data_IF_395982918873
#
_entry.id   IF_395982918873
#
_cell.length_a   1.000
_cell.length_b   1.000
_cell.length_c   1.000
_cell.angle_alpha   90.00
_cell.angle_beta   90.00
_cell.angle_gamma   90.00
#
_symmetry.space_group_name_H-M   'P 1'
#
loop_
_entity.id
_entity.type
_entity.pdbx_description
1 polymer ?
#
# COMPACT_ATOMS: atom_id res chain seq x y z
N UNK A 1 -7.86 -1.46 18.11
CA UNK A 1 -7.33 -2.12 16.67
C UNK A 1 -8.21 -3.94 16.75
N UNK A 2 -7.67 -4.87 17.71
CA UNK A 2 -8.00 -6.02 17.54
C UNK A 2 -9.89 -6.40 17.13
N UNK A 3 -10.41 -5.47 18.01
CA UNK A 3 -11.83 -5.26 18.10
C UNK A 3 -12.58 -5.16 16.79
N UNK A 4 -11.92 -3.48 16.08
CA UNK A 4 -12.35 -3.50 14.67
C UNK A 4 -11.45 -4.45 13.55
N UNK A 5 -10.98 -4.99 13.86
CA UNK A 5 -10.58 -6.12 12.81
C UNK A 5 -10.95 -7.56 12.80
N UNK A 6 -11.79 -7.74 14.12
CA UNK A 6 -12.88 -8.84 14.15
C UNK A 6 -14.20 -8.82 13.75
N UNK A 7 -14.43 -7.42 13.95
CA UNK A 7 -15.87 -6.85 13.05
C UNK A 7 -16.24 -6.96 11.73
N UNK A 8 -14.80 -7.06 11.15
CA UNK A 8 -14.89 -6.71 9.26
C UNK A 8 -14.87 -7.98 8.66
N UNK A 9 -13.65 -8.52 9.63
CA UNK A 9 -13.46 -9.79 9.27
C UNK A 9 -14.48 -10.63 8.25
N UNK A 10 -15.60 -10.71 9.00
CA UNK A 10 -16.70 -11.88 8.08
C UNK A 10 -16.95 -11.16 6.44
N UNK A 11 -16.86 -9.74 6.40
CA UNK A 11 -17.22 -9.09 5.29
C UNK A 11 -15.72 -9.42 4.34
N UNK A 12 -14.61 -9.16 4.40
CA UNK A 12 -13.17 -9.44 3.94
C UNK A 12 -13.40 -11.14 3.41
N UNK A 13 -13.58 -11.73 4.30
CA UNK A 13 -13.21 -13.47 4.24
C UNK A 13 -13.90 -13.50 2.68
N UNK A 14 -14.81 -13.34 1.72
CA UNK A 14 -15.08 -13.04 0.42
C UNK A 14 -14.17 -12.49 -0.43
N UNK A 15 -13.26 -12.05 -0.26
CA UNK A 15 -12.29 -11.44 -0.84
C UNK A 15 -10.79 -12.11 -0.99
N UNK A 16 -10.91 -12.85 -0.11
CA UNK A 16 -9.10 -13.64 0.25
C UNK A 16 -8.66 -14.41 -0.34
N UNK A 17 -7.86 -14.28 -0.50
CA UNK A 17 -6.68 -15.09 -1.24
C UNK A 17 -6.59 -16.68 -0.33
N UNK A 18 -6.62 -17.77 -0.91
CA UNK A 18 -6.24 -18.83 -0.16
C UNK A 18 -4.88 -18.84 0.66
N UNK A 19 -4.49 -19.27 1.96
CA UNK A 19 -3.09 -19.55 2.34
C UNK A 19 -2.77 -20.82 1.91
N UNK A 20 -3.34 -21.55 1.90
CA UNK A 20 -2.70 -23.00 0.64
C UNK A 20 -1.62 -22.99 -0.31
N UNK A 21 -1.76 -21.26 -1.09
CA UNK A 21 -1.22 -20.96 -2.06
C UNK A 21 -0.43 -20.25 -1.79
N UNK A 22 1.15 -21.13 -1.56
CA UNK A 22 2.28 -20.25 -0.52
C UNK A 22 2.83 -19.48 -1.48
N UNK A 23 2.81 -18.95 -2.44
CA UNK A 23 3.45 -18.21 -3.54
C UNK A 23 2.43 -16.74 -2.88
N UNK A 24 1.52 -16.39 -2.43
CA UNK A 24 0.27 -15.35 -1.73
C UNK A 24 1.66 -14.86 -0.70
N UNK A 25 2.48 -15.53 0.10
CA UNK A 25 3.03 -15.16 1.66
C UNK A 25 4.63 -15.49 1.75
N UNK A 26 5.09 -16.42 0.97
CA UNK A 26 6.40 -16.55 0.52
C UNK A 26 7.39 -15.50 0.16
N UNK A 27 8.31 -15.44 0.93
CA UNK A 27 9.62 -14.43 0.31
C UNK A 27 8.40 -13.33 0.22
N UNK A 28 8.11 -12.54 0.99
CA UNK A 28 7.60 -11.48 1.16
C UNK A 28 7.68 -10.99 2.58
N UNK A 29 8.02 -9.78 2.87
CA UNK A 29 8.33 -8.96 3.89
C UNK A 29 6.88 -8.52 4.73
N UNK A 30 6.75 -9.44 5.76
CA UNK A 30 5.16 -8.75 6.59
C UNK A 30 5.31 -7.85 7.79
N UNK A 31 5.15 -7.26 8.04
CA UNK A 31 5.19 -6.36 8.73
C UNK A 31 4.24 -5.90 9.68
N UNK A 32 4.34 -5.35 10.89
CA UNK A 32 3.76 -4.86 12.31
C UNK A 32 4.25 -4.24 12.98
N UNK A 33 3.85 -2.83 13.56
CA UNK A 33 3.76 -2.44 14.54
C UNK A 33 3.93 -3.48 15.95
N UNK A 34 4.92 -3.68 16.73
CA UNK A 34 4.58 -3.99 18.19
C UNK A 34 4.43 -3.17 19.44
N UNK A 35 3.64 -3.62 20.44
CA UNK A 35 3.75 -2.66 21.76
C UNK A 35 4.44 -1.91 21.71
N UNK A 36 5.67 -1.86 21.56
CA UNK A 36 6.85 -0.69 21.72
C UNK A 36 7.31 0.20 20.64
N UNK A 37 6.21 0.25 19.91
CA UNK A 37 6.23 1.09 18.35
C UNK A 37 7.33 0.34 17.83
N UNK A 38 7.78 -0.75 18.07
CA UNK A 38 9.14 -1.52 17.17
C UNK A 38 8.22 -2.15 16.46
N UNK A 39 9.07 -1.65 14.89
CA UNK A 39 8.63 -2.21 13.42
C UNK A 39 9.14 -4.01 13.38
N UNK A 40 8.16 -4.68 13.88
CA UNK A 40 8.44 -6.31 13.53
C UNK A 40 8.67 -7.08 12.20
N UNK A 41 9.32 -7.68 11.55
CA UNK A 41 9.24 -7.99 10.25
C UNK A 41 9.37 -9.84 10.58
N UNK A 42 8.46 -10.23 9.41
CA UNK A 42 8.81 -11.31 9.28
C UNK A 42 8.90 -11.70 7.66
N UNK A 43 9.43 -13.10 7.50
CA UNK A 43 9.48 -13.49 6.37
C UNK A 43 10.22 -14.84 6.43
N UNK A 44 8.71 -15.06 5.52
CA UNK A 44 8.44 -16.84 5.64
C UNK A 44 9.43 -17.38 4.35
N UNK A 45 10.08 -18.34 4.22
CA UNK A 45 10.86 -18.39 3.21
C UNK A 45 10.50 -20.06 2.76
N UNK A 46 10.70 -19.95 1.20
CA UNK A 46 11.06 -21.20 0.84
C UNK A 46 11.52 -22.16 1.49
N UNK A 47 12.28 -22.40 2.37
CA UNK A 47 12.84 -23.52 2.67
C UNK A 47 12.54 -24.28 4.10
N UNK A 48 11.32 -23.11 4.73
CA UNK A 48 10.56 -23.75 5.85
C UNK A 48 10.90 -22.74 7.18
N UNK A 49 11.97 -21.64 6.46
CA UNK A 49 12.58 -20.70 7.71
C UNK A 49 11.24 -19.55 7.58
N UNK A 50 11.52 -19.24 9.24
CA UNK A 50 10.96 -18.36 9.49
C UNK A 50 12.38 -17.23 9.80
N UNK A 51 12.23 -15.91 9.00
CA UNK A 51 13.22 -14.99 9.75
C UNK A 51 12.52 -13.84 10.56
N UNK A 52 12.93 -13.56 11.46
CA UNK A 52 11.96 -12.21 12.27
C UNK A 52 13.09 -11.43 12.71
N UNK A 53 12.45 -10.09 12.01
CA UNK A 53 13.69 -8.95 12.60
C UNK A 53 12.82 -7.90 13.05
N UNK A 54 13.51 -7.09 14.23
CA UNK A 54 13.17 -6.41 15.14
C UNK A 54 14.08 -5.61 15.85
N UNK A 55 14.18 -4.25 15.25
CA UNK A 55 15.34 -3.05 15.47
C UNK A 55 16.88 -3.51 14.46
N UNK A 56 16.93 -4.44 13.71
CA UNK A 56 17.71 -4.60 13.17
C UNK A 56 18.68 -5.88 13.59
N UNK A 57 18.04 -6.26 14.80
CA UNK A 57 18.34 -7.85 15.02
C UNK A 57 17.36 -8.55 14.17
N UNK A 58 18.04 -10.33 14.06
CA UNK A 58 17.64 -11.14 13.70
C UNK A 58 17.01 -12.50 14.37
N UNK A 59 16.01 -13.47 14.38
CA UNK A 59 15.50 -14.43 15.23
C UNK A 59 15.40 -14.75 13.91
N UNK A 60 15.86 -16.54 14.19
CA UNK A 60 15.23 -17.49 13.05
C UNK A 60 14.66 -18.52 14.48
N UNK A 61 13.47 -19.07 12.91
CA UNK A 61 12.34 -19.94 13.25
C UNK A 61 11.86 -20.41 12.29
N UNK A 62 10.62 -21.76 12.29
CA UNK A 62 10.17 -22.26 11.55
C UNK A 62 8.95 -22.46 10.94
N UNK A 63 8.41 -22.16 9.90
CA UNK A 63 6.82 -22.34 9.53
C UNK A 63 6.63 -23.50 8.77
N UNK A 64 5.24 -24.22 8.58
CA UNK A 64 5.21 -24.65 7.61
C UNK A 64 3.48 -24.70 7.68
N UNK A 65 3.10 -25.06 6.81
CA UNK A 65 1.16 -25.17 6.05
C UNK A 65 1.07 -26.57 6.10
N UNK A 66 -0.23 -26.59 6.90
CA UNK A 66 -0.58 -28.11 7.61
C UNK A 66 -1.98 -28.27 6.53
N UNK A 67 -2.16 -29.04 5.58
CA UNK A 67 -3.11 -28.93 4.38
C UNK A 67 -4.65 -29.69 5.21
N UNK A 68 -4.00 -30.44 6.11
CA UNK A 68 -5.30 -31.02 6.93
C UNK A 68 -5.99 -30.14 7.62
N UNK A 69 -5.33 -29.25 8.41
CA UNK A 69 -6.04 -28.03 9.43
C UNK A 69 -6.39 -26.91 8.70
N UNK A 70 -5.83 -27.05 7.42
CA UNK A 70 -5.67 -25.20 6.58
C UNK A 70 -5.38 -24.35 7.79
N UNK A 71 -4.22 -24.47 8.00
CA UNK A 71 -3.36 -23.79 8.93
C UNK A 71 -2.16 -23.29 8.73
N UNK A 72 -1.24 -22.02 9.15
CA UNK A 72 -0.02 -22.14 9.12
C UNK A 72 0.85 -22.47 10.56
N UNK A 73 1.35 -23.11 10.91
CA UNK A 73 2.28 -23.52 12.20
C UNK A 73 3.28 -22.78 11.76
N UNK A 74 3.65 -21.99 13.20
CA UNK A 74 4.71 -21.08 12.98
C UNK A 74 5.36 -21.51 14.58
N UNK A 75 6.45 -21.75 14.62
CA UNK A 75 8.26 -21.73 15.50
C UNK A 75 8.65 -20.81 15.83
N UNK A 76 8.71 -20.14 17.16
CA UNK A 76 9.49 -18.69 17.01
C UNK A 76 8.88 -18.28 18.70
N UNK A 77 10.71 -18.11 18.93
CA UNK A 77 10.50 -17.63 20.47
C UNK A 77 10.41 -19.14 21.61
N UNK A 78 10.88 -20.21 20.89
CA UNK A 78 10.53 -21.44 21.83
C UNK A 78 8.77 -21.37 21.94
N UNK A 79 8.00 -20.84 21.40
CA UNK A 79 6.47 -20.71 20.99
C UNK A 79 5.70 -21.73 19.68
N UNK A 80 5.35 -22.78 19.67
CA UNK A 80 4.92 -23.63 18.45
C UNK A 80 3.44 -22.66 18.55
N UNK A 81 2.82 -22.14 17.32
CA UNK A 81 1.45 -21.78 17.70
C UNK A 81 0.80 -21.78 15.94
N UNK A 82 -0.61 -22.03 16.00
CA UNK A 82 -0.66 -22.26 14.98
C UNK A 82 -1.94 -21.12 14.63
N UNK A 83 -1.78 -21.07 13.47
CA UNK A 83 -2.91 -19.80 12.63
C UNK A 83 -3.44 -20.40 11.62
N UNK A 84 -5.24 -19.99 11.98
CA UNK A 84 -6.13 -20.31 10.57
C UNK A 84 -6.22 -18.88 9.55
N UNK A 85 -6.02 -19.07 8.37
CA UNK A 85 -6.41 -17.99 7.81
C UNK A 85 -7.43 -17.09 8.29
N UNK A 86 -7.35 -15.65 8.50
CA UNK A 86 -8.12 -14.69 8.65
C UNK A 86 -8.91 -13.75 7.05
N UNK A 87 -7.63 -13.47 6.61
CA UNK A 87 -7.76 -12.55 5.42
C UNK A 87 -6.35 -12.82 5.20
N UNK A 88 -6.37 -12.99 3.80
CA UNK A 88 -5.25 -12.55 2.95
C UNK A 88 -5.40 -11.83 1.37
N UNK A 89 -4.73 -11.12 1.43
CA UNK A 89 -4.53 -10.36 -0.25
C UNK A 89 -2.61 -10.30 -0.52
N UNK A 90 -2.99 -9.15 -1.38
CA UNK A 90 -1.35 -8.77 -1.76
C UNK A 90 -0.44 -8.34 -0.35
N UNK A 91 -1.20 -7.23 0.18
CA UNK A 91 -1.24 -5.98 0.79
C UNK A 91 -1.33 -6.55 2.59
N UNK A 92 -2.03 -7.28 2.54
CA UNK A 92 -2.29 -7.28 4.10
C UNK A 92 -2.52 -8.96 4.45
N UNK A 93 -1.85 -9.61 5.07
CA UNK A 93 -2.23 -10.81 5.64
C UNK A 93 -2.50 -10.98 7.10
N UNK A 94 -4.10 -11.32 7.49
CA UNK A 94 -4.24 -11.36 8.86
C UNK A 94 -4.17 -12.95 9.13
N UNK A 95 -3.61 -13.93 10.34
CA UNK A 95 -3.76 -15.12 10.98
C UNK A 95 -4.34 -14.60 12.10
N UNK A 96 -5.40 -15.87 11.99
CA UNK A 96 -6.25 -15.89 13.87
C UNK A 96 -5.54 -17.38 13.98
N UNK A 97 -5.24 -16.65 15.41
CA UNK A 97 -4.90 -17.58 16.19
C UNK A 97 -5.84 -18.81 16.26
N UNK A 98 -5.19 -20.12 16.11
CA UNK A 98 -6.29 -21.43 15.99
C UNK A 98 -6.57 -21.40 17.72
N UNK A 99 -8.48 -21.40 17.57
CA UNK A 99 -9.32 -21.99 19.31
C UNK A 99 -8.98 -20.05 19.67
N UNK A 100 -8.72 -19.23 19.14
CA UNK A 100 -9.00 -17.83 19.84
C UNK A 100 -9.44 -16.74 18.77
N UNK A 101 -9.83 -15.87 19.18
CA UNK A 101 -10.34 -14.45 18.58
C UNK A 101 -8.75 -13.65 18.58
N UNK A 102 -7.76 -14.10 18.76
CA UNK A 102 -6.56 -12.99 18.90
C UNK A 102 -6.12 -13.04 17.27
N UNK A 103 -6.18 -11.95 17.10
CA UNK A 103 -5.68 -12.21 15.04
C UNK A 103 -4.03 -11.51 14.88
N UNK A 104 -3.45 -11.62 14.63
CA UNK A 104 -1.71 -11.37 13.99
C UNK A 104 -1.81 -10.69 12.91
N UNK A 105 -1.89 -9.37 12.77
CA UNK A 105 -2.24 -8.48 11.45
C UNK A 105 -0.51 -8.33 10.81
N UNK A 106 -0.76 -8.81 9.14
CA UNK A 106 1.03 -8.27 8.94
C UNK A 106 0.38 -7.72 7.48
N UNK A 107 1.26 -6.47 7.64
CA UNK A 107 1.48 -5.71 5.92
C UNK A 107 2.46 -5.99 5.47
N UNK A 108 2.52 -6.11 4.10
CA UNK A 108 3.56 -6.10 3.19
C UNK A 108 4.11 -4.93 3.49
N UNK A 109 5.24 -4.78 3.12
CA UNK A 109 6.01 -3.59 3.39
C UNK A 109 6.35 -3.24 2.51
N UNK A 110 6.61 -3.41 1.16
CA UNK A 110 6.94 -2.68 0.03
C UNK A 110 5.27 -2.44 -0.48
N UNK A 111 3.94 -2.73 -0.26
CA UNK A 111 3.30 -2.49 -0.59
C UNK A 111 2.52 -0.98 0.46
N UNK A 112 2.39 -1.02 1.68
CA UNK A 112 2.34 -0.72 2.75
C UNK A 112 3.20 -0.52 3.49
N UNK A 113 4.02 0.93 3.49
CA UNK A 113 5.48 1.30 4.14
C UNK A 113 4.85 2.05 5.56
N UNK A 114 3.87 2.13 5.72
CA UNK A 114 2.93 2.89 6.70
C UNK A 114 2.48 1.55 7.73
N UNK A 115 2.33 0.43 7.43
CA UNK A 115 1.67 -0.49 8.08
C UNK A 115 0.54 -0.44 8.70
N UNK A 116 -0.31 0.60 8.42
CA UNK A 116 -1.89 1.28 8.82
C UNK A 116 -2.89 0.31 8.29
N UNK A 117 -2.51 -1.03 8.46
CA UNK A 117 -3.53 -1.74 8.10
C UNK A 117 -5.09 -1.40 8.31
N UNK A 118 -5.28 -1.00 8.98
CA UNK A 118 -6.48 -0.32 9.61
C UNK A 118 -7.50 0.08 8.25
N UNK A 119 -6.90 1.61 7.95
CA UNK A 119 -6.76 2.27 6.80
C UNK A 119 -6.78 1.45 5.76
N UNK A 120 -6.25 0.56 5.43
CA UNK A 120 -6.02 -0.44 4.39
C UNK A 120 -7.33 -0.82 3.86
N UNK A 121 -8.02 -1.59 5.13
CA UNK A 121 -9.55 -2.30 4.99
C UNK A 121 -10.48 -1.38 4.60
N UNK A 122 -10.53 -0.33 5.53
CA UNK A 122 -11.25 0.72 5.46
C UNK A 122 -11.70 1.25 4.14
N UNK A 123 -10.42 1.26 3.16
CA UNK A 123 -10.68 1.67 2.18
C UNK A 123 -11.06 0.34 1.21
N UNK A 124 -10.94 -0.18 1.14
CA UNK A 124 -11.05 -1.31 0.46
C UNK A 124 -12.44 -2.01 0.52
N UNK A 125 -12.85 -1.79 2.23
CA UNK A 125 -14.79 -2.16 2.30
C UNK A 125 -15.56 -0.82 1.28
N UNK A 126 -15.25 0.48 1.80
CA UNK A 126 -15.80 1.08 0.98
C UNK A 126 -15.74 1.21 -0.66
N UNK A 127 -14.60 1.22 -1.43
CA UNK A 127 -14.55 0.15 -2.93
C UNK A 127 -15.27 -0.44 -3.48
N UNK A 128 -15.31 -1.54 -2.04
CA UNK A 128 -16.63 -2.64 -2.53
C UNK A 128 -17.20 -2.68 -2.18
N UNK A 129 -18.35 -1.74 -1.52
CA UNK A 129 -19.41 -1.77 -1.42
C UNK A 129 -19.76 -0.50 -2.60
N UNK A 130 -19.58 0.33 -2.93
CA UNK A 130 -19.22 1.14 -4.15
C UNK A 130 -19.27 0.24 -5.51
N UNK A 131 -18.86 -0.77 -5.44
CA UNK A 131 -18.63 -1.65 -7.27
C UNK A 131 -19.62 -2.76 -6.79
N UNK A 132 -20.94 -2.50 -5.54
CA UNK A 132 -22.13 -3.51 -5.75
C UNK A 132 -23.16 -2.81 -5.83
N UNK A 133 -23.58 -1.47 -5.98
CA UNK A 133 -24.32 -0.95 -6.74
C UNK A 133 -25.19 -0.88 -8.20
N UNK A 134 -24.19 -1.16 -8.84
CA UNK A 134 -25.00 -1.06 -10.51
C UNK A 134 -24.13 -2.35 -10.88
N UNK A 135 -25.27 -3.53 -10.88
CA UNK A 135 -25.35 -4.29 -11.73
C UNK A 135 -26.34 -5.19 -12.06
N UNK A 136 -27.66 -4.24 -12.64
CA UNK A 136 -28.28 -5.45 -13.32
C UNK A 136 -28.73 -4.59 -14.82
N UNK A 137 -27.88 -4.97 -15.96
CA UNK A 137 -28.65 -5.27 -17.33
C UNK A 137 -27.12 -5.91 -17.93
N UNK A 138 -27.42 -7.41 -19.01
CA UNK A 138 -26.77 -7.34 -20.00
C UNK A 138 -25.49 -6.83 -20.96
N UNK A 139 -24.43 -7.32 -20.21
CA UNK A 139 -23.83 -7.81 -21.93
C UNK A 139 -22.83 -9.11 -21.54
N UNK A 140 -22.90 -9.92 -22.02
CA UNK A 140 -21.80 -10.79 -21.69
C UNK A 140 -20.82 -10.63 -23.01
N UNK A 141 -20.02 -9.82 -22.85
CA UNK A 141 -18.98 -10.29 -24.16
C UNK A 141 -17.57 -10.67 -23.26
N UNK A 142 -16.72 -11.68 -23.60
CA UNK A 142 -15.42 -12.41 -23.02
C UNK A 142 -14.19 -11.45 -23.43
N UNK A 143 -13.35 -11.76 -22.25
CA UNK A 143 -11.84 -11.33 -23.59
C UNK A 143 -11.57 -9.67 -22.99
N UNK A 144 -11.60 -8.86 -22.27
CA UNK A 144 -10.52 -7.50 -21.61
C UNK A 144 -10.13 -7.44 -20.54
N UNK A 145 -8.81 -7.70 -21.08
CA UNK A 145 -7.78 -7.85 -19.58
C UNK A 145 -8.15 -6.34 -18.87
N UNK A 146 -8.86 -6.23 -17.78
CA UNK A 146 -9.15 -5.24 -16.70
C UNK A 146 -7.81 -4.00 -16.76
N UNK A 147 -7.56 -3.35 -17.81
CA UNK A 147 -7.02 -2.23 -17.00
C UNK A 147 -7.83 -1.33 -17.02
N UNK A 148 -7.77 -1.06 -15.33
CA UNK A 148 -7.96 -0.38 -14.80
C UNK A 148 -7.60 1.34 -15.10
N UNK A 149 -7.99 2.31 -14.79
CA UNK A 149 -7.27 3.91 -15.27
C UNK A 149 -8.32 4.70 -14.53
N UNK A 150 -7.74 5.51 -14.43
CA UNK A 150 -8.70 7.08 -13.32
C UNK A 150 -8.76 8.40 -14.46
N UNK A 151 -9.76 8.67 -14.30
CA UNK A 151 -10.20 10.01 -14.86
C UNK A 151 -10.19 11.25 -14.18
N UNK A 152 -9.32 12.29 -14.64
CA UNK A 152 -9.05 13.54 -13.95
C UNK A 152 -9.47 14.29 -15.22
N UNK A 153 -9.93 15.55 -14.39
CA UNK A 153 -10.59 16.87 -15.50
C UNK A 153 -9.69 17.85 -15.25
N UNK A 154 -9.19 18.30 -16.27
CA UNK A 154 -7.95 19.38 -16.42
C UNK A 154 -8.51 20.99 -15.63
N UNK A 155 -8.22 22.15 -15.11
CA UNK A 155 -9.11 23.28 -15.01
C UNK A 155 -9.61 23.82 -16.66
N UNK A 156 -8.92 23.07 -16.97
CA UNK A 156 -9.26 23.80 -18.60
C UNK A 156 -10.60 22.93 -19.83
N UNK A 157 -11.05 22.00 -18.61
CA UNK A 157 -12.39 21.07 -18.74
C UNK A 157 -12.02 19.50 -19.40
N UNK A 158 -10.43 19.64 -20.13
CA UNK A 158 -10.11 18.15 -20.76
C UNK A 158 -10.08 16.99 -19.80
N UNK A 159 -10.13 15.99 -20.41
CA UNK A 159 -10.44 14.80 -19.54
C UNK A 159 -9.08 13.77 -19.76
N UNK A 160 -8.59 13.56 -18.92
CA UNK A 160 -7.15 12.74 -18.55
C UNK A 160 -7.32 11.58 -18.59
N UNK A 161 -7.00 10.76 -18.86
CA UNK A 161 -6.86 9.23 -18.68
C UNK A 161 -5.83 8.49 -17.97
N UNK A 162 -5.85 8.00 -16.81
CA UNK A 162 -3.90 7.84 -16.16
C UNK A 162 -4.40 6.06 -16.09
N UNK A 163 -3.60 5.68 -16.53
CA UNK A 163 -3.62 3.95 -16.77
C UNK A 163 -3.33 3.77 -15.32
N UNK A 164 -3.78 2.62 -14.48
CA UNK A 164 -3.86 2.01 -13.41
C UNK A 164 -2.02 1.86 -13.26
N UNK A 165 -1.19 1.43 -12.40
CA UNK A 165 -0.68 0.08 -11.89
C UNK A 165 -0.63 -0.67 -11.23
N UNK A 166 -0.95 -2.38 -11.61
CA UNK A 166 -1.44 -2.66 -11.33
C UNK A 166 -0.79 -3.30 -9.28
N UNK A 167 0.72 -2.71 -9.05
CA UNK A 167 1.11 -2.31 -7.97
C UNK A 167 0.65 -1.35 -7.01
N UNK A 168 0.28 0.00 -7.40
CA UNK A 168 -0.26 0.75 -6.21
C UNK A 168 -1.70 1.33 -7.11
N UNK A 169 -2.81 0.63 -6.96
CA UNK A 169 -4.20 1.19 -7.61
C UNK A 169 -4.65 2.17 -6.87
N UNK A 170 -4.72 3.51 -7.75
CA UNK A 170 -5.48 4.25 -7.16
C UNK A 170 -4.66 5.55 -6.64
N UNK A 171 -3.26 5.17 -7.19
CA UNK A 171 -2.17 6.22 -6.48
C UNK A 171 -2.06 6.72 -7.90
N UNK A 172 -2.18 7.81 -8.47
CA UNK A 172 -1.81 8.53 -9.73
C UNK A 172 -0.81 9.29 -10.05
N UNK A 173 -0.02 9.98 -8.57
CA UNK A 173 0.99 10.25 -7.90
C UNK A 173 2.55 9.87 -8.60
N UNK A 174 2.17 8.67 -8.87
CA UNK A 174 3.34 7.94 -9.63
C UNK A 174 3.94 8.10 -10.68
N UNK A 175 5.59 8.91 -10.49
CA UNK A 175 5.70 8.77 -11.62
C UNK A 175 5.90 7.81 -12.86
N UNK A 176 6.14 7.56 -14.07
CA UNK A 176 5.90 6.84 -15.35
C UNK A 176 4.48 6.00 -15.74
N UNK A 177 3.40 6.63 -15.03
CA UNK A 177 2.05 6.23 -15.08
C UNK A 177 1.09 6.87 -16.71
N UNK A 178 1.41 5.88 -17.44
CA UNK A 178 0.61 6.25 -18.97
C UNK A 178 -0.46 7.49 -18.51
N UNK A 179 -0.80 8.41 -19.63
CA UNK A 179 -1.46 8.94 -19.42
C UNK A 179 -1.92 9.94 -20.95
N UNK A 180 -3.24 9.34 -21.32
CA UNK A 180 -3.69 9.55 -22.52
C UNK A 180 -4.99 9.81 -22.19
N UNK A 181 -5.38 10.68 -23.58
CA UNK A 181 -7.00 11.34 -23.83
C UNK A 181 -7.98 10.70 -23.42
N UNK A 182 -9.22 10.66 -23.75
CA UNK A 182 -10.71 10.27 -23.71
C UNK A 182 -11.13 9.16 -24.31
N UNK A 183 -9.88 9.17 -25.75
CA UNK A 183 -10.22 7.91 -26.45
C UNK A 183 -9.34 6.80 -26.15
N UNK A 184 -8.83 6.94 -25.31
CA UNK A 184 -7.90 5.98 -24.08
C UNK A 184 -6.75 5.39 -25.43
N UNK A 185 -6.09 6.41 -26.27
CA UNK A 185 -5.44 5.68 -26.80
C UNK A 185 -4.37 6.91 -27.46
N UNK A 186 -4.67 8.15 -27.79
CA UNK A 186 -3.63 8.95 -27.97
C UNK A 186 -2.72 9.27 -26.15
N UNK A 187 -1.84 9.48 -26.55
CA UNK A 187 -1.35 10.27 -25.64
C UNK A 187 -1.11 11.49 -25.31
N UNK A 188 -1.45 12.14 -24.27
CA UNK A 188 -1.38 13.60 -23.81
C UNK A 188 0.07 14.02 -24.28
N UNK A 189 0.31 15.56 -24.87
CA UNK A 189 1.62 16.16 -25.31
C UNK A 189 2.08 16.71 -24.36
N UNK A 190 3.53 16.58 -24.40
CA UNK A 190 4.26 16.96 -23.07
C UNK A 190 3.81 18.52 -22.23
N UNK A 191 3.65 18.71 -21.45
CA UNK A 191 2.87 20.03 -20.59
C UNK A 191 2.80 19.89 -19.03
N UNK A 192 2.14 20.56 -18.80
CA UNK A 192 1.48 20.80 -17.39
C UNK A 192 -0.18 20.88 -17.36
N UNK A 193 -1.01 19.84 -16.34
CA UNK A 193 -2.18 19.90 -16.76
C UNK A 193 -2.81 20.09 -15.05
N UNK A 194 -2.83 21.68 -14.94
CA UNK A 194 -3.84 21.90 -13.89
C UNK A 194 -4.86 20.96 -13.65
N UNK A 195 -5.34 20.21 -12.45
CA UNK A 195 -6.58 19.38 -12.14
C UNK A 195 -8.17 20.30 -11.85
N UNK A 196 -8.83 19.93 -11.65
CA UNK A 196 -10.00 20.70 -10.41
C UNK A 196 -9.92 20.41 -9.07
N UNK A 197 -9.39 18.96 -9.06
CA UNK A 197 -9.08 18.75 -7.46
C UNK A 197 -7.90 19.18 -7.01
N UNK A 198 -7.00 20.37 -7.66
CA UNK A 198 -5.42 21.39 -6.69
C UNK A 198 -5.01 20.35 -7.36
N UNK A 199 -4.18 18.98 -7.70
CA UNK A 199 -3.12 19.03 -8.72
C UNK A 199 -2.62 19.97 -9.93
N UNK A 200 -1.38 19.43 -10.36
CA UNK A 200 -0.98 19.94 -11.26
C UNK A 200 -0.12 18.29 -11.68
N UNK A 201 -0.62 17.89 -12.68
CA UNK A 201 0.32 16.71 -13.49
C UNK A 201 1.12 17.09 -14.41
N UNK A 202 2.55 17.05 -14.42
CA UNK A 202 3.62 16.87 -15.58
C UNK A 202 3.65 15.80 -16.20
N UNK A 203 3.25 16.11 -17.68
CA UNK A 203 2.96 14.99 -18.48
C UNK A 203 4.71 15.26 -19.28
N UNK A 204 5.47 14.26 -19.52
CA UNK A 204 6.74 13.74 -20.92
C UNK A 204 6.63 12.21 -21.13
N UNK A 205 6.84 12.91 -22.49
CA UNK A 205 6.27 11.92 -23.64
C UNK A 205 5.07 10.57 -23.46
N UNK A 206 4.16 11.47 -23.22
CA UNK A 206 2.90 10.47 -22.40
C UNK A 206 2.98 9.64 -21.06
N UNK A 207 3.69 10.17 -20.32
CA UNK A 207 3.86 9.66 -18.78
C UNK A 207 3.95 10.85 -17.86
N UNK A 208 3.00 10.28 -16.48
CA UNK A 208 3.82 10.93 -15.63
C UNK A 208 5.11 11.64 -15.37
N UNK A 209 5.62 12.78 -15.05
CA UNK A 209 6.39 12.91 -15.01
C UNK A 209 6.78 13.44 -13.25
N UNK A 210 6.15 13.91 -12.94
CA UNK A 210 5.93 14.40 -11.20
C UNK A 210 3.83 15.12 -11.38
N UNK A 211 3.84 14.67 -10.23
CA UNK A 211 2.37 15.65 -9.35
C UNK A 211 2.65 16.38 -8.77
N UNK A 212 2.41 17.65 -8.43
CA UNK A 212 2.55 18.41 -7.46
C UNK A 212 1.00 19.61 -7.07
N UNK A 213 1.30 19.18 -5.73
CA UNK A 213 -0.26 19.66 -5.62
C UNK A 213 0.05 21.12 -5.13
N UNK A 214 -0.98 22.10 -5.54
CA UNK A 214 -1.84 23.35 -5.73
C UNK A 214 -1.76 24.10 -4.52
N UNK A 215 -1.85 23.73 -3.44
CA UNK A 215 -1.63 24.00 -2.10
C UNK A 215 -0.48 24.91 -1.77
N UNK A 216 -1.35 26.16 -1.51
CA UNK A 216 -0.33 26.93 -1.14
C UNK A 216 0.34 26.40 0.41
N UNK A 217 1.99 26.67 0.24
CA UNK A 217 3.08 26.52 1.39
C UNK A 217 2.77 27.15 2.27
N UNK A 218 2.10 27.02 3.52
CA UNK A 218 2.13 28.00 4.41
C UNK A 218 3.09 28.60 4.72
N UNK A 219 3.04 29.78 4.70
CA UNK A 219 4.05 30.97 4.87
C UNK A 219 4.90 30.82 5.72
N UNK A 220 4.47 30.59 7.07
CA UNK A 220 5.07 30.38 8.37
C UNK A 220 6.26 29.34 8.16
N UNK A 221 5.65 27.90 7.37
CA UNK A 221 6.53 27.16 6.70
C UNK A 221 8.25 27.66 6.22
N UNK A 222 7.91 28.48 5.20
CA UNK A 222 8.88 29.00 4.02
C UNK A 222 9.81 29.69 5.04
N UNK A 223 9.26 30.79 5.93
CA UNK A 223 10.05 31.22 6.91
C UNK A 223 11.09 30.51 7.69
N UNK A 224 10.36 29.33 8.33
CA UNK A 224 10.92 28.45 9.04
C UNK A 224 12.24 27.58 8.60
N UNK A 225 12.11 27.58 6.82
CA UNK A 225 12.83 27.18 6.38
C UNK A 225 14.30 28.05 5.78
N UNK A 226 13.51 29.33 5.37
CA UNK A 226 14.85 30.24 5.14
C UNK A 226 14.91 30.56 6.23
N UNK A 227 14.56 30.55 7.44
CA UNK A 227 15.60 30.68 9.08
C UNK A 227 16.47 30.09 9.31
N UNK A 228 15.84 28.64 9.17
CA UNK A 228 16.66 27.60 9.41
C UNK A 228 17.85 27.25 8.18
N UNK A 229 17.99 27.88 7.26
CA UNK A 229 18.96 27.67 6.18
C UNK A 229 20.17 29.03 6.54
N UNK A 230 19.46 30.43 7.11
CA UNK A 230 20.24 31.00 7.48
C UNK A 230 21.25 30.75 8.74
N UNK A 231 20.15 30.42 9.59
CA UNK A 231 21.07 29.95 10.90
C UNK A 231 22.46 28.79 10.38
N UNK A 232 22.06 27.77 9.73
CA UNK A 232 22.93 26.38 9.33
C UNK A 232 24.35 27.34 8.29
N UNK A 233 23.67 28.39 7.89
CA UNK A 233 24.71 29.25 6.98
C UNK A 233 25.35 29.89 7.72
N UNK A 234 24.89 30.57 8.79
CA UNK A 234 25.98 31.47 10.08
C UNK A 234 26.73 30.58 10.77
N UNK A 235 26.33 29.29 10.89
CA UNK A 235 26.95 28.48 11.52
C UNK A 235 27.96 28.06 10.75
N UNK A 236 27.91 27.53 9.78
CA UNK A 236 28.75 27.02 9.02
C UNK A 236 30.13 28.33 8.59
N UNK A 237 29.23 29.40 8.58
CA UNK A 237 30.60 30.65 8.54
C UNK A 237 31.55 31.16 9.48
N UNK A 238 30.96 31.03 10.86
CA UNK A 238 31.48 31.06 11.97
C UNK A 238 32.68 29.35 12.29
N UNK A 239 31.96 28.39 12.20
CA UNK A 239 33.15 27.03 11.89
C UNK A 239 34.17 27.68 11.22
N UNK A 240 34.11 28.20 9.84
CA UNK A 240 35.22 28.27 8.76
C UNK A 240 36.61 29.18 9.11
N UNK A 241 35.63 30.53 9.99
CA UNK A 241 36.42 31.45 10.35
C UNK A 241 37.41 31.29 11.42
N UNK A 242 36.69 30.21 12.75
CA UNK A 242 37.58 29.90 13.79
C UNK A 242 38.69 28.86 13.64
N UNK A 243 38.98 27.90 12.39
CA UNK A 243 39.36 27.03 11.88
C UNK A 243 40.23 26.82 11.31
#
# INVERSE_FOLDING_TARGET
MQSYLQSILPRLQRYSKQLNDEANFVEIPWAYMDDDEAKVTYLFRRNNELLVTKQGEVATGRWEYLPSMQSLLIDYEGKRRMYNQGFLDKTVLLLRKEGTEQLLPLANVNLLPDLNIGRYLEQRISEKEEGSTYSDSKYSDANKARRSYRELITKTGSKLIIWENNQFPGDYTIPGLKVTAEDHQTPIPDGEYPTTNGDIIVVLSGKIKEVTSDEPVPIDMVIFFSLAFLLLFLYFLWTYIEG
#
